data_IF_788265327943
#
_entry.id   IF_788265327943
#
_cell.length_a   1.000
_cell.length_b   1.000
_cell.length_c   1.000
_cell.angle_alpha   90.00
_cell.angle_beta   90.00
_cell.angle_gamma   90.00
#
_symmetry.space_group_name_H-M   'P 1'
#
loop_
_entity.id
_entity.type
_entity.pdbx_description
1 polymer ?
#
# COMPACT_ATOMS: atom_id res chain seq x y z
N UNK A 1 -7.94 -24.52 -4.88
CA UNK A 1 -7.53 -23.54 -4.07
C UNK A 1 -6.05 -23.11 -4.19
N UNK A 2 -5.74 -21.87 -4.23
CA UNK A 2 -4.27 -21.62 -4.86
C UNK A 2 -3.55 -20.75 -3.37
N UNK A 3 -2.63 -21.26 -3.26
CA UNK A 3 -1.54 -20.23 -2.16
C UNK A 3 -1.82 -18.66 -2.57
N UNK A 4 -1.69 -18.40 -3.81
CA UNK A 4 -1.68 -16.87 -3.99
C UNK A 4 -2.98 -16.55 -4.08
N UNK A 5 -4.05 -16.69 -3.94
CA UNK A 5 -5.00 -16.29 -3.38
C UNK A 5 -5.41 -15.75 -1.97
N UNK A 6 -4.89 -17.08 -1.01
CA UNK A 6 -4.61 -16.27 0.49
C UNK A 6 -3.62 -15.40 0.53
N UNK A 7 -2.91 -15.76 -0.04
CA UNK A 7 -1.80 -14.25 0.08
C UNK A 7 -1.84 -13.52 -0.15
N UNK A 8 -2.64 -12.70 -1.54
CA UNK A 8 -3.15 -11.83 -1.65
C UNK A 8 -4.86 -10.85 -0.91
N UNK A 9 -5.39 -12.16 0.11
CA UNK A 9 -6.11 -11.86 0.90
C UNK A 9 -5.91 -10.99 2.33
N UNK A 10 -4.18 -12.00 2.97
CA UNK A 10 -3.66 -11.70 3.71
C UNK A 10 -2.95 -10.28 3.87
N UNK A 11 -2.67 -9.97 2.89
CA UNK A 11 -1.97 -8.80 2.30
C UNK A 11 -2.99 -7.67 2.01
N UNK A 12 -4.31 -7.60 2.31
CA UNK A 12 -5.19 -6.59 2.28
C UNK A 12 -5.41 -5.96 3.36
N UNK A 13 -4.77 -4.76 3.06
CA UNK A 13 -4.90 -3.67 4.50
C UNK A 13 -6.01 -3.82 5.39
N UNK A 14 -7.14 -4.02 5.39
CA UNK A 14 -8.40 -4.79 6.35
C UNK A 14 -7.77 -5.94 7.31
N UNK A 15 -6.91 -6.75 6.22
CA UNK A 15 -6.90 -8.10 7.22
C UNK A 15 -5.67 -7.90 8.21
N UNK A 16 -4.80 -7.07 7.51
CA UNK A 16 -3.63 -6.66 8.22
C UNK A 16 -4.07 -5.65 9.55
N UNK A 17 -4.42 -4.66 9.37
CA UNK A 17 -5.73 -3.97 10.71
C UNK A 17 -6.52 -4.93 11.57
N UNK A 18 -7.00 -5.50 11.34
CA UNK A 18 -7.19 -6.56 11.96
C UNK A 18 -6.88 -7.63 12.99
N UNK A 19 -6.07 -8.13 12.29
CA UNK A 19 -4.98 -9.38 12.91
C UNK A 19 -4.06 -8.58 13.89
N UNK A 20 -3.91 -7.27 13.84
CA UNK A 20 -2.93 -6.40 14.67
C UNK A 20 -3.34 -5.64 15.78
N UNK A 21 -5.10 -5.59 15.53
CA UNK A 21 -5.86 -5.41 16.46
C UNK A 21 -6.14 -6.76 17.13
N UNK A 22 -6.10 -7.95 16.93
CA UNK A 22 -6.17 -9.26 17.91
C UNK A 22 -4.71 -9.56 18.48
N UNK A 23 -3.85 -8.93 18.04
CA UNK A 23 -2.44 -8.96 18.22
C UNK A 23 -1.85 -8.11 19.81
N UNK A 24 -2.93 -6.81 19.35
CA UNK A 24 -2.87 -6.13 20.70
C UNK A 24 -3.92 -6.41 21.89
N UNK A 25 -4.52 -6.70 21.42
CA UNK A 25 -5.59 -7.50 22.56
C UNK A 25 -4.57 -8.73 22.98
N UNK A 26 -3.98 -9.57 22.70
CA UNK A 26 -3.28 -11.14 23.21
C UNK A 26 -2.81 -10.12 23.67
N UNK A 27 -1.54 -9.30 23.37
CA UNK A 27 -0.41 -8.67 24.38
C UNK A 27 -1.19 -7.95 25.62
N UNK A 28 -2.22 -7.43 25.25
CA UNK A 28 -2.59 -6.99 26.64
C UNK A 28 -3.36 -8.35 27.60
N UNK A 29 -4.16 -9.29 27.40
CA UNK A 29 -4.26 -10.44 28.01
C UNK A 29 -2.97 -10.76 28.55
N UNK A 30 -1.57 -10.85 27.79
CA UNK A 30 -0.46 -11.62 27.69
C UNK A 30 0.01 -10.76 29.26
N UNK A 31 0.08 -9.34 29.56
CA UNK A 31 0.48 -8.72 30.08
C UNK A 31 0.63 -8.66 31.49
N UNK A 32 -1.26 -8.50 31.56
CA UNK A 32 -2.24 -9.34 32.47
C UNK A 32 -1.86 -10.55 33.40
N UNK A 33 -1.98 -11.42 32.37
CA UNK A 33 -1.34 -12.91 32.67
C UNK A 33 -0.12 -13.05 33.52
N UNK A 34 1.10 -12.81 32.89
CA UNK A 34 2.49 -12.65 33.32
C UNK A 34 2.50 -11.70 34.70
N UNK A 35 1.70 -10.52 35.32
CA UNK A 35 1.37 -9.50 36.21
C UNK A 35 0.73 -10.49 36.87
N UNK A 36 0.03 -11.73 37.08
CA UNK A 36 -0.53 -12.45 38.01
C UNK A 36 0.17 -13.31 38.92
N UNK A 37 1.05 -13.79 37.55
CA UNK A 37 2.41 -15.17 37.68
C UNK A 37 3.38 -14.54 38.72
N UNK A 38 3.62 -12.96 39.30
CA UNK A 38 4.64 -12.19 39.31
C UNK A 38 6.28 -12.28 38.87
N UNK A 39 5.88 -12.15 37.44
CA UNK A 39 6.76 -12.82 36.42
C UNK A 39 7.62 -11.23 35.82
N UNK A 40 8.31 -10.74 36.01
CA UNK A 40 8.54 -9.46 35.67
C UNK A 40 8.75 -9.46 34.23
N UNK A 41 9.89 -9.93 33.90
CA UNK A 41 10.38 -10.92 32.46
C UNK A 41 9.71 -10.98 31.56
N UNK A 42 8.51 -11.16 31.72
CA UNK A 42 7.29 -12.10 30.86
C UNK A 42 6.46 -10.61 30.57
N UNK A 43 6.20 -10.10 31.68
CA UNK A 43 5.27 -8.69 31.03
C UNK A 43 6.45 -7.77 30.08
N UNK A 44 7.73 -7.99 30.36
CA UNK A 44 8.45 -6.79 29.15
C UNK A 44 8.71 -7.88 28.37
N UNK A 45 8.70 -8.85 27.99
CA UNK A 45 8.57 -9.24 26.48
C UNK A 45 6.91 -9.40 26.28
N UNK A 46 6.15 -9.53 26.57
CA UNK A 46 4.85 -8.98 25.82
C UNK A 46 4.81 -7.94 25.69
N UNK A 47 5.51 -6.72 26.52
CA UNK A 47 5.39 -5.44 26.38
C UNK A 47 6.07 -4.84 24.99
N UNK A 48 6.80 -5.79 24.60
CA UNK A 48 8.40 -5.65 23.46
C UNK A 48 7.77 -5.82 22.27
N UNK A 49 6.54 -7.31 22.32
CA UNK A 49 5.85 -7.67 21.19
C UNK A 49 4.89 -6.72 20.93
N UNK A 50 3.99 -5.94 21.74
CA UNK A 50 3.01 -5.08 21.55
C UNK A 50 3.56 -4.09 21.00
N UNK A 51 4.45 -3.28 21.37
CA UNK A 51 5.16 -2.03 20.74
C UNK A 51 5.49 -2.73 19.34
N UNK A 52 6.01 -4.10 18.98
CA UNK A 52 6.37 -4.46 17.52
C UNK A 52 5.52 -4.62 16.62
N UNK A 53 4.02 -4.88 17.22
CA UNK A 53 2.90 -4.79 16.64
C UNK A 53 1.94 -3.38 16.45
N UNK A 54 2.17 -2.54 17.19
CA UNK A 54 1.84 -1.54 17.15
C UNK A 54 2.44 -0.38 16.01
N UNK A 55 4.07 -0.75 16.13
CA UNK A 55 4.85 -0.05 15.14
C UNK A 55 4.49 -0.60 13.53
N UNK A 56 4.22 -1.56 13.31
CA UNK A 56 3.76 -2.54 12.20
C UNK A 56 2.07 -1.72 11.94
N UNK A 57 1.36 -1.67 12.68
CA UNK A 57 0.03 -0.97 12.64
C UNK A 57 -0.12 0.21 12.38
N UNK A 58 0.93 1.16 13.16
CA UNK A 58 1.12 2.90 12.81
C UNK A 58 1.80 2.61 11.05
N UNK A 59 2.55 2.34 10.41
CA UNK A 59 3.32 1.91 9.49
C UNK A 59 2.04 1.69 8.08
N UNK A 60 1.67 0.67 8.56
CA UNK A 60 0.23 0.07 7.45
C UNK A 60 -0.40 1.15 7.79
N UNK A 61 -1.65 1.54 8.44
CA UNK A 61 -2.09 3.00 8.53
C UNK A 61 -1.24 4.39 7.91
N UNK A 62 -0.56 4.60 7.80
CA UNK A 62 0.24 5.87 7.61
C UNK A 62 0.21 5.46 5.81
N UNK A 63 1.30 4.26 5.65
CA UNK A 63 1.30 3.61 4.09
C UNK A 63 0.44 4.11 3.16
N UNK A 64 -0.38 2.64 3.59
CA UNK A 64 -1.48 2.31 2.49
C UNK A 64 -2.58 3.43 2.52
N UNK A 65 -2.83 4.82 3.18
CA UNK A 65 -3.49 5.68 2.83
C UNK A 65 -2.55 6.60 1.16
N UNK A 66 -1.66 6.97 1.75
CA UNK A 66 -0.92 7.66 1.13
C UNK A 66 -0.43 7.19 -0.78
N UNK A 67 -0.49 5.64 -0.18
CA UNK A 67 -0.05 5.15 -1.25
C UNK A 67 -1.22 5.35 -2.64
N UNK A 68 -2.85 4.84 -1.53
CA UNK A 68 -4.14 5.14 -2.60
C UNK A 68 -4.44 6.10 -3.23
N UNK A 69 -3.52 7.57 -2.44
CA UNK A 69 -3.98 9.10 -2.48
C UNK A 69 -2.80 8.90 -4.08
N UNK A 70 -1.40 8.74 -3.70
CA UNK A 70 -1.03 8.51 -4.91
C UNK A 70 -1.12 7.60 -6.21
N UNK A 71 -1.66 6.49 -6.06
CA UNK A 71 -2.32 5.87 -7.17
C UNK A 71 -3.55 6.19 -8.24
N UNK A 72 -4.15 7.44 -7.09
CA UNK A 72 -5.54 7.81 -7.76
C UNK A 72 -4.81 9.29 -8.23
N UNK A 73 -3.79 10.20 -7.78
CA UNK A 73 -3.37 10.82 -8.78
C UNK A 73 -2.23 10.86 -10.08
N UNK A 74 -2.30 9.16 -10.01
CA UNK A 74 -1.36 9.03 -11.19
C UNK A 74 -2.44 8.51 -12.50
N UNK A 75 -3.56 8.04 -11.77
CA UNK A 75 -5.22 8.07 -12.81
C UNK A 75 -5.89 9.36 -13.06
N UNK A 76 -5.63 10.12 -12.09
CA UNK A 76 -6.43 11.31 -12.94
C UNK A 76 -5.35 12.38 -13.44
N UNK A 77 -4.16 12.10 -13.53
CA UNK A 77 -2.75 12.36 -14.71
C UNK A 77 -3.47 11.51 -16.00
N UNK A 78 -3.57 10.55 -15.90
CA UNK A 78 -3.68 9.61 -17.23
C UNK A 78 -4.50 9.86 -17.97
N UNK A 79 -5.78 10.11 -17.03
CA UNK A 79 -7.20 10.45 -17.69
C UNK A 79 -7.06 12.06 -18.41
N UNK A 80 -6.16 13.12 -18.00
CA UNK A 80 -5.78 14.15 -18.72
C UNK A 80 -4.98 14.27 -19.56
N UNK A 81 -4.09 13.45 -19.59
CA UNK A 81 -3.18 12.75 -20.43
C UNK A 81 -3.92 12.58 -22.14
N UNK A 82 -4.86 11.51 -21.43
CA UNK A 82 -6.28 10.70 -22.39
C UNK A 82 -6.83 11.40 -23.45
N UNK A 83 -7.69 12.76 -22.56
CA UNK A 83 -8.12 13.67 -23.08
C UNK A 83 -7.73 14.86 -23.80
N UNK A 84 -6.50 14.95 -23.72
CA UNK A 84 -5.25 15.56 -24.65
C UNK A 84 -4.75 14.95 -25.44
N UNK A 85 -5.13 14.16 -25.95
CA UNK A 85 -4.57 13.23 -26.94
C UNK A 85 -5.90 13.07 -27.66
N UNK A 86 -6.99 12.75 -27.28
CA UNK A 86 -8.65 12.95 -27.94
C UNK A 86 -8.84 14.46 -28.58
N UNK A 87 -8.70 15.39 -28.01
CA UNK A 87 -8.95 16.69 -28.54
C UNK A 87 -7.98 17.12 -29.61
N UNK A 88 -6.35 16.31 -29.47
CA UNK A 88 -6.00 16.88 -30.94
C UNK A 88 -6.08 15.70 -31.84
N UNK A 89 -6.20 14.84 -31.82
CA UNK A 89 -7.32 13.86 -32.55
C UNK A 89 -8.55 14.61 -33.20
N UNK A 90 -9.20 14.69 -32.54
CA UNK A 90 -10.33 15.54 -32.87
C UNK A 90 -9.96 16.39 -33.30
N UNK A 91 -9.18 17.72 -33.30
CA UNK A 91 -8.91 18.84 -33.90
C UNK A 91 -7.78 18.32 -35.65
N UNK A 92 -8.06 16.94 -35.87
CA UNK A 92 -7.59 16.80 -37.26
C UNK A 92 -6.16 16.01 -36.80
N UNK A 93 -5.37 15.80 -35.95
CA UNK A 93 -4.64 15.28 -35.61
C UNK A 93 -3.80 14.12 -36.24
N UNK A 94 -3.03 13.34 -36.88
CA UNK A 94 -2.78 12.23 -37.38
C UNK A 94 -3.06 10.80 -36.54
N UNK A 95 -3.56 9.89 -35.91
CA UNK A 95 -3.29 9.36 -34.98
C UNK A 95 -2.61 8.20 -34.57
N UNK A 96 -2.05 7.80 -36.06
CA UNK A 96 -0.73 7.17 -35.83
C UNK A 96 0.80 8.12 -35.43
N UNK A 97 0.47 9.20 -36.10
CA UNK A 97 1.90 10.27 -35.08
C UNK A 97 1.77 11.11 -33.99
N UNK A 98 0.45 11.15 -33.24
CA UNK A 98 0.17 10.87 -31.87
C UNK A 98 0.95 9.71 -31.27
N UNK A 99 0.06 8.78 -31.32
CA UNK A 99 -0.09 7.52 -30.63
C UNK A 99 2.00 7.53 -30.78
N UNK A 100 2.55 7.33 -31.93
CA UNK A 100 4.25 7.47 -32.57
C UNK A 100 5.04 7.91 -31.17
N UNK A 101 4.49 9.25 -31.43
CA UNK A 101 5.05 10.49 -30.27
C UNK A 101 4.46 10.10 -28.64
N UNK A 102 3.59 10.12 -28.32
CA UNK A 102 3.42 9.61 -27.09
C UNK A 102 4.10 8.66 -26.99
N UNK A 103 4.13 6.98 -27.54
CA UNK A 103 5.14 5.97 -27.55
C UNK A 103 6.59 6.68 -27.08
N UNK A 104 7.09 7.54 -27.77
CA UNK A 104 8.38 7.97 -27.69
C UNK A 104 8.63 8.22 -26.23
N UNK A 105 7.69 9.49 -26.05
CA UNK A 105 7.67 10.17 -25.16
C UNK A 105 7.56 9.56 -23.26
N UNK A 106 6.67 8.27 -23.26
CA UNK A 106 6.64 6.94 -22.60
C UNK A 106 8.03 6.47 -22.42
N UNK A 107 8.77 6.27 -23.61
CA UNK A 107 10.08 5.26 -23.59
C UNK A 107 11.10 5.94 -22.85
N UNK A 108 11.06 7.15 -23.37
CA UNK A 108 12.18 8.54 -22.79
C UNK A 108 11.69 8.21 -21.58
N UNK A 109 10.43 9.33 -20.96
CA UNK A 109 10.45 8.70 -19.52
C UNK A 109 10.87 7.30 -18.07
N UNK A 110 10.66 6.62 -18.75
CA UNK A 110 11.21 5.19 -18.86
C UNK A 110 12.60 4.61 -18.94
N UNK A 111 13.64 5.38 -19.24
CA UNK A 111 14.88 6.00 -19.32
C UNK A 111 15.00 6.79 -18.09
N UNK A 112 14.89 7.80 -18.31
CA UNK A 112 15.02 8.90 -16.78
C UNK A 112 14.57 7.90 -16.14
N UNK A 113 13.33 7.46 -15.35
CA UNK A 113 13.68 7.14 -13.98
C UNK A 113 14.08 6.03 -14.13
N UNK A 114 15.01 5.20 -14.64
CA UNK A 114 16.43 4.61 -14.74
C UNK A 114 16.12 3.13 -14.43
N UNK A 115 14.89 2.84 -15.51
CA UNK A 115 14.98 1.25 -15.79
C UNK A 115 15.85 0.65 -16.52
#
# INVERSE_FOLDING_TARGET
>A
MSAADAQTRLLAPAVVRGLALVLCAACIAGMIVTSIADSIDGALAFGLVAAGGATILLLVGVLVPAVEVAASADEEQAAAVEDGVQRLVTAGADEDEVRATVRAAVELGRRSAGD
#
